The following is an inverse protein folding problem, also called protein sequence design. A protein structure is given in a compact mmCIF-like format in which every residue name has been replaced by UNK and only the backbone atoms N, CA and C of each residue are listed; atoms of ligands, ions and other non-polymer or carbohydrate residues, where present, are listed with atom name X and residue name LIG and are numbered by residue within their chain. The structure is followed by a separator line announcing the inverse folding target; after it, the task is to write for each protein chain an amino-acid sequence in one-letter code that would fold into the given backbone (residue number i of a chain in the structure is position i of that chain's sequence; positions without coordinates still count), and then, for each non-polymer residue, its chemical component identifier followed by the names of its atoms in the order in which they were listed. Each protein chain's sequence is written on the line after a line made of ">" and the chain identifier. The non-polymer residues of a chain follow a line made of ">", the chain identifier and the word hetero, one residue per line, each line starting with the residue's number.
data_IF_288578083937
#
_entry.id   IF_288578083937
#
_cell.length_a   1.000
_cell.length_b   1.000
_cell.length_c   1.000
_cell.angle_alpha   90.00
_cell.angle_beta   90.00
_cell.angle_gamma   90.00
#
_symmetry.space_group_name_H-M   'P 1'
#
loop_
_entity.id
_entity.type
_entity.pdbx_description
1 polymer ?
#
# COMPACT_ATOMS: atom_id res chain seq x y z
N UNK A 1 27.91 3.92 23.67
CA UNK A 1 26.84 3.88 22.28
C UNK A 1 25.75 3.52 22.30
N UNK A 2 24.20 4.45 22.53
CA UNK A 2 23.18 4.20 22.95
C UNK A 2 22.56 3.37 21.19
N UNK A 3 22.79 1.97 21.60
CA UNK A 3 21.99 1.67 20.45
C UNK A 3 20.45 2.44 19.65
N UNK A 4 21.08 2.78 18.43
CA UNK A 4 19.66 3.30 17.79
C UNK A 4 18.93 2.32 17.39
N UNK A 5 17.66 2.29 18.15
CA UNK A 5 16.80 0.95 17.88
C UNK A 5 16.07 1.33 17.02
N UNK A 6 15.99 0.52 15.75
CA UNK A 6 15.60 0.90 14.29
C UNK A 6 14.07 0.03 14.28
N UNK A 7 12.92 1.44 14.89
CA UNK A 7 11.75 0.77 14.85
C UNK A 7 10.95 0.53 13.08
N UNK A 8 10.28 -0.78 12.53
CA UNK A 8 9.98 -0.53 11.41
C UNK A 8 8.23 -0.94 11.63
N UNK A 9 7.34 -0.18 11.17
CA UNK A 9 6.14 0.06 10.62
C UNK A 9 5.25 -1.30 9.61
N UNK A 10 4.79 -1.87 9.66
CA UNK A 10 4.36 -2.85 8.92
C UNK A 10 3.05 -2.34 8.04
N UNK A 11 2.20 -1.55 8.91
CA UNK A 11 1.27 -1.28 8.26
C UNK A 11 0.45 0.14 8.20
N UNK A 12 1.28 1.11 7.54
CA UNK A 12 1.28 2.34 7.37
C UNK A 12 -0.16 2.80 6.00
N UNK A 13 -0.98 3.40 6.59
CA UNK A 13 -1.61 4.18 5.77
C UNK A 13 -1.57 5.87 5.95
N UNK A 14 -1.94 6.54 4.12
CA UNK A 14 -2.23 7.83 4.09
C UNK A 14 -3.20 7.88 3.17
N UNK A 15 -3.91 9.66 3.02
CA UNK A 15 -4.45 9.60 1.86
C UNK A 15 -6.03 9.92 2.61
N UNK A 16 -6.53 10.32 1.64
CA UNK A 16 -8.37 10.46 1.87
C UNK A 16 -9.18 9.31 1.21
N UNK A 17 -9.58 8.59 1.82
CA UNK A 17 -10.25 7.68 1.52
C UNK A 17 -12.00 7.80 1.04
N UNK A 18 -12.79 7.39 0.92
CA UNK A 18 -13.98 7.63 0.27
C UNK A 18 -14.99 7.04 1.60
N UNK A 19 -14.67 6.57 2.60
CA UNK A 19 -15.60 6.34 3.87
C UNK A 19 -15.32 6.54 5.06
N UNK A 20 -13.77 7.14 5.07
CA UNK A 20 -13.48 7.68 6.33
C UNK A 20 -12.45 8.80 6.73
N UNK A 21 -12.92 9.59 7.86
CA UNK A 21 -11.90 10.68 7.78
C UNK A 21 -10.31 10.09 8.35
N UNK A 22 -9.54 10.66 6.83
CA UNK A 22 -7.74 10.01 7.37
C UNK A 22 -6.83 10.64 8.55
N UNK A 23 -6.34 9.29 8.84
CA UNK A 23 -5.57 10.19 10.22
C UNK A 23 -4.31 11.24 9.84
N UNK A 24 -3.91 10.36 8.47
CA UNK A 24 -2.93 11.21 7.81
C UNK A 24 -3.38 11.45 6.80
N UNK A 25 -3.66 13.01 6.36
CA UNK A 25 -4.53 12.96 5.00
C UNK A 25 -3.22 13.06 3.64
N UNK A 26 -2.01 13.59 4.35
CA UNK A 26 -0.58 13.09 3.09
C UNK A 26 -0.06 12.64 3.59
N UNK A 27 1.40 12.39 2.56
CA UNK A 27 2.51 11.63 3.45
C UNK A 27 3.33 12.18 4.25
N UNK A 28 3.41 13.32 4.55
CA UNK A 28 4.19 14.11 5.25
C UNK A 28 3.70 14.28 6.51
N UNK A 29 2.29 14.00 6.92
CA UNK A 29 1.70 13.83 7.94
C UNK A 29 1.58 12.79 8.91
N UNK A 30 2.25 11.38 7.72
CA UNK A 30 2.74 10.22 8.14
C UNK A 30 4.15 10.33 8.70
N UNK A 31 4.85 10.80 7.71
CA UNK A 31 6.19 10.96 8.22
C UNK A 31 6.37 11.84 9.15
N UNK A 32 5.72 12.95 9.48
CA UNK A 32 6.00 13.56 11.00
C UNK A 32 5.62 12.74 12.12
N UNK A 33 4.45 11.76 11.96
CA UNK A 33 4.18 11.19 12.62
C UNK A 33 5.05 9.89 13.29
N UNK A 34 5.61 9.41 11.85
CA UNK A 34 7.11 8.48 12.46
C UNK A 34 7.94 9.07 13.02
N UNK A 35 8.57 9.76 12.96
CA UNK A 35 9.52 10.89 13.64
C UNK A 35 9.00 11.23 15.31
N UNK A 36 7.98 11.50 15.21
CA UNK A 36 7.34 11.29 17.03
C UNK A 36 7.24 10.49 17.73
N UNK A 37 7.55 9.23 16.73
CA UNK A 37 7.51 7.71 17.46
C UNK A 37 8.47 7.52 17.29
N UNK A 38 9.39 7.79 16.62
CA UNK A 38 11.29 7.34 16.53
C UNK A 38 11.01 5.63 15.84
N UNK A 39 9.97 6.20 14.32
CA UNK A 39 9.91 4.67 13.72
C UNK A 39 11.18 5.40 12.22
N UNK A 40 12.09 4.41 12.11
CA UNK A 40 12.66 4.53 10.66
C UNK A 40 12.42 4.44 9.52
N UNK A 41 10.99 3.40 9.33
CA UNK A 41 11.26 2.93 8.37
C UNK A 41 9.67 2.21 8.47
N UNK A 42 8.75 2.34 7.46
CA UNK A 42 7.73 1.79 7.06
C UNK A 42 7.05 0.79 5.76
N UNK A 43 6.15 -0.03 5.61
CA UNK A 43 5.46 -0.23 4.66
C UNK A 43 4.34 0.76 4.45
N UNK A 44 4.17 1.12 3.39
CA UNK A 44 2.72 2.28 3.13
C UNK A 44 2.06 1.70 2.12
N UNK A 45 0.70 2.03 2.27
CA UNK A 45 -0.49 1.95 1.35
C UNK A 45 -1.29 3.16 1.33
N UNK A 46 -1.97 3.62 -0.12
CA UNK A 46 -2.31 4.90 -0.15
C UNK A 46 -4.06 4.44 0.28
N UNK A 47 -4.90 5.06 0.81
CA UNK A 47 -6.15 4.98 1.58
C UNK A 47 -7.36 4.77 0.16
N UNK A 48 -6.77 5.46 -0.69
CA UNK A 48 -7.35 6.02 -2.01
C UNK A 48 -7.68 4.47 -2.54
N UNK A 49 -6.61 3.68 -2.96
CA UNK A 49 -6.08 2.74 -3.44
C UNK A 49 -7.25 1.16 -2.94
N UNK A 50 -7.76 1.60 -1.52
CA UNK A 50 -8.64 0.67 -1.10
C UNK A 50 -10.48 1.21 -1.07
N UNK A 51 -10.13 2.32 -1.11
CA UNK A 51 -11.68 2.57 -1.00
C UNK A 51 -12.51 3.02 -2.59
N UNK A 52 -11.35 3.84 -3.60
CA UNK A 52 -12.25 4.48 -4.29
C UNK A 52 -11.31 3.43 -5.97
N UNK A 53 -10.09 3.55 -5.96
CA UNK A 53 -9.78 3.14 -7.65
C UNK A 53 -8.44 2.51 -7.17
N UNK A 54 -8.28 1.55 -7.04
CA UNK A 54 -6.44 0.22 -7.12
C UNK A 54 -5.65 1.41 -8.23
N UNK A 55 -5.82 1.24 -9.14
CA UNK A 55 -5.14 2.34 -9.93
C UNK A 55 -4.57 3.59 -9.38
N UNK A 56 -5.73 4.48 -9.50
CA UNK A 56 -5.24 5.85 -9.03
C UNK A 56 -4.71 6.34 -7.55
N UNK A 57 -4.79 5.20 -6.56
CA UNK A 57 -4.73 5.35 -5.26
C UNK A 57 -3.31 4.87 -5.57
N UNK A 58 -2.58 3.71 -6.02
CA UNK A 58 -1.58 3.22 -5.97
C UNK A 58 -0.46 3.81 -6.98
N UNK A 59 -0.96 4.77 -8.17
CA UNK A 59 -0.03 5.77 -8.44
C UNK A 59 -0.25 6.56 -7.83
N UNK A 60 -0.56 7.29 -7.46
CA UNK A 60 -0.50 8.57 -6.11
C UNK A 60 0.36 8.03 -5.35
N UNK A 61 0.61 7.22 -4.85
CA UNK A 61 1.46 6.20 -3.25
C UNK A 61 3.23 6.42 -4.39
N UNK A 62 2.93 5.84 -5.45
CA UNK A 62 4.14 6.07 -5.99
C UNK A 62 5.16 7.32 -6.12
N UNK A 63 4.00 8.60 -6.89
CA UNK A 63 4.45 10.01 -7.17
C UNK A 63 4.70 10.30 -5.68
N UNK A 64 4.06 10.57 -4.86
CA UNK A 64 3.76 10.97 -3.48
C UNK A 64 5.39 10.38 -3.12
N UNK A 65 5.64 9.37 -3.12
CA UNK A 65 7.31 8.85 -2.54
C UNK A 65 7.86 9.60 -3.45
N UNK A 66 8.03 9.80 -4.91
CA UNK A 66 8.48 10.13 -5.59
C UNK A 66 9.04 11.69 -5.64
N UNK A 67 7.75 12.21 -4.90
CA UNK A 67 8.01 13.79 -4.95
C UNK A 67 8.76 14.66 -3.59
N UNK A 68 8.64 13.38 -2.41
CA UNK A 68 9.20 13.65 -1.02
C UNK A 68 10.73 12.64 -1.13
N UNK A 69 11.64 13.20 -0.97
CA UNK A 69 13.24 12.96 -1.05
C UNK A 69 13.08 11.74 0.20
N UNK A 70 12.70 12.62 1.36
CA UNK A 70 12.57 11.71 2.87
C UNK A 70 11.96 10.44 2.71
N UNK A 71 10.98 10.23 1.69
CA UNK A 71 10.08 9.58 1.41
C UNK A 71 10.69 8.24 1.54
N UNK A 72 12.02 8.34 0.09
CA UNK A 72 12.10 7.40 -0.79
C UNK A 72 12.90 6.65 0.39
N UNK A 73 13.63 6.72 0.95
CA UNK A 73 14.65 6.17 1.55
C UNK A 73 14.19 5.08 2.84
N UNK A 74 12.40 6.30 3.43
CA UNK A 74 11.94 5.31 4.78
C UNK A 74 10.67 4.44 4.48
N UNK A 75 10.33 4.68 3.07
CA UNK A 75 8.92 4.10 3.07
C UNK A 75 9.13 3.25 1.98
N UNK A 76 8.73 1.84 2.13
CA UNK A 76 8.18 0.78 1.07
C UNK A 76 6.80 0.95 1.21
N UNK A 77 6.52 1.29 -0.42
CA UNK A 77 5.34 1.12 -1.35
C UNK A 77 4.46 -0.11 -0.98
N UNK A 78 3.41 -0.33 -0.51
CA UNK A 78 2.55 -1.66 -0.39
C UNK A 78 1.11 -0.89 -1.39
N UNK A 79 1.25 -1.46 -2.72
CA UNK A 79 0.38 -1.77 -3.53
C UNK A 79 -0.92 -2.52 -3.45
N UNK A 80 -2.27 -1.80 -3.25
CA UNK A 80 -3.76 -2.45 -2.86
C UNK A 80 -3.60 -3.08 -4.18
N UNK A 81 -3.81 -4.31 -4.44
CA UNK A 81 -4.53 -5.24 -5.24
C UNK A 81 -6.02 -5.61 -4.77
N UNK A 82 -6.77 -5.82 -6.08
CA UNK A 82 -8.12 -6.62 -5.77
C UNK A 82 -8.79 -6.81 -7.66
N UNK A 83 -9.65 -7.64 -7.53
CA UNK A 83 -9.91 -8.13 -8.60
C UNK A 83 -10.58 -7.24 -9.76
N UNK A 84 -10.91 -5.99 -9.45
CA UNK A 84 -11.31 -4.63 -9.83
C UNK A 84 -10.20 -4.36 -11.16
N UNK A 85 -8.99 -4.72 -10.48
CA UNK A 85 -7.99 -4.40 -11.84
C UNK A 85 -8.12 -5.04 -13.32
N UNK A 86 -8.80 -5.98 -13.60
CA UNK A 86 -9.12 -6.85 -14.42
C UNK A 86 -10.52 -5.72 -15.54
N UNK A 87 -11.17 -5.12 -14.69
CA UNK A 87 -11.72 -4.33 -15.27
C UNK A 87 -11.01 -2.38 -15.55
N UNK A 88 -10.33 -2.07 -14.85
CA UNK A 88 -9.77 -0.76 -14.90
C UNK A 88 -8.64 -1.01 -15.68
N UNK A 89 -8.61 0.32 -16.23
CA UNK A 89 -7.73 -0.01 -18.00
C UNK A 89 -6.37 0.69 -17.71
N UNK A 90 -5.42 -0.46 -17.95
CA UNK A 90 -3.50 -0.18 -17.63
C UNK A 90 -3.50 -0.76 -16.61
N UNK A 91 -4.37 -1.07 -15.40
CA UNK A 91 -4.37 -1.02 -14.10
C UNK A 91 -3.42 -2.95 -13.55
N UNK A 92 -3.58 -3.74 -14.53
CA UNK A 92 -2.47 -4.92 -14.54
C UNK A 92 -1.41 -5.11 -14.64
N UNK A 93 -1.56 -3.60 -16.10
CA UNK A 93 0.09 -3.47 -16.51
C UNK A 93 0.54 -2.77 -16.09
N UNK A 94 0.24 -2.17 -15.16
CA UNK A 94 0.90 -1.22 -14.47
C UNK A 94 1.65 -1.36 -13.49
N UNK A 95 0.69 -2.52 -11.89
CA UNK A 95 0.86 -3.43 -11.49
C UNK A 95 2.45 -4.41 -11.91
N UNK A 96 1.87 -4.98 -13.18
CA UNK A 96 3.39 -5.76 -13.60
C UNK A 96 4.64 -5.32 -13.54
N UNK A 97 4.35 -4.27 -14.54
CA UNK A 97 5.60 -2.69 -14.54
C UNK A 97 6.43 -2.78 -13.41
N UNK A 98 5.48 -2.46 -12.35
CA UNK A 98 5.97 -1.86 -11.25
C UNK A 98 6.83 -3.48 -10.26
N UNK A 99 6.17 -4.32 -10.72
CA UNK A 99 6.74 -5.38 -9.92
C UNK A 99 8.21 -6.01 -10.58
N UNK A 100 8.44 -6.08 -12.14
CA UNK A 100 9.50 -6.51 -12.86
C UNK A 100 10.61 -5.55 -12.77
N UNK A 101 10.00 -3.78 -12.75
CA UNK A 101 11.55 -2.95 -12.57
C UNK A 101 11.85 -3.05 -10.98
N UNK A 102 11.17 -3.97 -9.70
CA UNK A 102 11.58 -4.01 -8.89
C UNK A 102 11.26 -2.79 -7.89
N UNK A 103 10.76 -2.04 -8.22
CA UNK A 103 10.03 -0.92 -7.67
C UNK A 103 9.11 -0.86 -6.25
N UNK A 104 8.49 -2.10 -6.87
CA UNK A 104 7.82 -2.67 -5.73
C UNK A 104 7.69 -4.40 -5.44
N UNK A 105 7.82 -4.22 -3.88
CA UNK A 105 7.61 -5.82 -3.31
C UNK A 105 6.38 -6.12 -3.06
N UNK A 106 5.70 -5.46 -2.31
CA UNK A 106 4.83 -5.66 -1.10
C UNK A 106 3.52 -5.13 -1.82
N UNK A 107 2.66 -6.28 -1.54
CA UNK A 107 1.20 -6.32 -2.13
C UNK A 107 0.12 -6.13 -0.86
N UNK A 108 -0.82 -5.50 -0.82
CA UNK A 108 -1.50 -5.41 0.12
C UNK A 108 -3.48 -5.40 -0.26
N UNK A 109 -4.03 -6.68 0.31
CA UNK A 109 -5.79 -6.66 -0.16
C UNK A 109 -6.08 -6.19 2.09
N UNK A 110 -7.42 -5.87 1.71
CA UNK A 110 -8.32 -5.09 2.27
C UNK A 110 -10.05 -6.38 2.27
N UNK A 111 -9.55 -7.46 2.54
CA UNK A 111 -11.17 -8.18 2.26
C UNK A 111 -12.30 -7.90 2.91
N UNK A 112 -12.44 -6.87 4.24
CA UNK A 112 -13.11 -6.44 5.18
C UNK A 112 -13.87 -5.48 4.59
N UNK A 113 -13.18 -4.42 3.67
CA UNK A 113 -13.60 -3.63 2.89
C UNK A 113 -13.74 -4.13 1.32
N UNK A 114 -13.27 -4.65 0.53
CA UNK A 114 -13.16 -5.56 -0.05
C UNK A 114 -14.83 -5.69 -1.14
N UNK A 115 -15.56 -5.42 -2.65
CA UNK A 115 -16.72 -5.90 -2.63
C UNK A 115 -16.50 -7.42 -3.50
N UNK A 116 -15.54 -7.92 -3.26
CA UNK A 116 -14.66 -9.24 -3.96
C UNK A 116 -14.35 -10.25 -2.47
N UNK A 117 -15.13 -11.56 -2.64
CA UNK A 117 -14.88 -12.58 -1.78
C UNK A 117 -13.11 -12.71 -2.38
N UNK A 118 -12.38 -13.22 -1.06
CA UNK A 118 -10.92 -13.68 -1.18
C UNK A 118 -10.50 -14.30 -2.62
N UNK A 119 -11.42 -15.68 -2.36
CA UNK A 119 -10.84 -16.59 -3.66
C UNK A 119 -11.27 -15.66 -5.04
N UNK A 120 -11.80 -14.49 -5.50
CA UNK A 120 -11.24 -13.63 -6.39
C UNK A 120 -10.01 -12.91 -7.07
N UNK A 121 -9.25 -12.71 -6.06
CA UNK A 121 -8.14 -12.16 -6.00
C UNK A 121 -7.14 -13.56 -6.29
N UNK A 122 -7.58 -14.39 -6.99
CA UNK A 122 -6.22 -16.02 -7.12
C UNK A 122 -5.90 -15.76 -8.37
N UNK A 123 -6.76 -14.95 -9.30
CA UNK A 123 -6.36 -14.97 -10.77
C UNK A 123 -5.37 -13.07 -11.09
N UNK A 124 -5.41 -12.59 -9.98
CA UNK A 124 -4.20 -11.05 -10.15
C UNK A 124 -3.42 -12.02 -9.03
N UNK A 125 -2.98 -13.03 -8.66
CA UNK A 125 -1.82 -13.61 -7.24
C UNK A 125 -1.37 -14.79 -8.40
N UNK A 126 -1.96 -15.25 -9.27
CA UNK A 126 -1.02 -16.32 -10.11
C UNK A 126 -0.51 -15.24 -11.22
N UNK A 127 -1.12 -14.07 -11.66
CA UNK A 127 -0.66 -13.39 -12.83
C UNK A 127 0.65 -13.14 -12.45
N UNK A 128 1.28 -12.46 -11.49
CA UNK A 128 2.33 -12.27 -10.58
C UNK A 128 3.14 -12.96 -9.62
N UNK A 129 2.62 -13.69 -9.81
CA UNK A 129 3.49 -14.67 -8.63
C UNK A 129 5.30 -14.87 -8.99
N UNK A 130 5.35 -14.85 -10.37
CA UNK A 130 6.74 -15.05 -11.49
C UNK A 130 7.54 -13.63 -10.31
N UNK A 131 6.77 -13.20 -9.93
CA UNK A 131 7.68 -11.57 -9.57
C UNK A 131 8.13 -12.18 -7.86
N UNK A 132 7.67 -12.79 -7.39
CA UNK A 132 7.82 -13.41 -5.65
C UNK A 132 6.91 -12.10 -4.83
N UNK A 133 6.06 -11.32 -5.19
CA UNK A 133 5.86 -10.54 -4.09
C UNK A 133 5.33 -11.04 -2.72
N UNK A 134 5.75 -9.57 -1.65
CA UNK A 134 5.28 -10.42 -0.15
C UNK A 134 3.43 -9.74 -0.20
N UNK A 135 2.71 -10.44 0.17
CA UNK A 135 1.22 -10.25 0.27
C UNK A 135 1.09 -10.17 1.83
N UNK A 136 0.19 -8.61 1.82
CA UNK A 136 0.07 -8.62 3.50
C UNK A 136 -1.90 -8.50 3.39
N UNK A 137 -2.78 -9.29 4.15
CA UNK A 137 -3.79 -9.64 4.38
C UNK A 137 -3.98 -8.19 5.36
N UNK A 138 -5.12 -7.33 5.20
CA UNK A 138 -5.65 -6.67 5.91
C UNK A 138 -6.68 -7.32 6.56
N UNK A 139 -6.39 -8.48 7.83
CA UNK A 139 -7.72 -8.40 8.72
C UNK A 139 -7.81 -7.81 9.77
N UNK A 140 -9.13 -6.55 9.62
CA UNK A 140 -10.05 -6.48 10.37
C UNK A 140 -10.57 -7.06 11.07
N UNK A 141 -10.18 -7.07 12.85
CA UNK A 141 -11.06 -8.00 13.58
C UNK A 141 -12.23 -7.55 13.60
N UNK A 142 -13.24 -7.70 12.91
CA UNK A 142 -14.95 -7.89 13.76
C UNK A 142 -15.25 -8.00 15.19
N UNK A 143 -15.41 -7.30 15.85
CA UNK A 143 -15.89 -7.49 16.81
C UNK A 143 -17.42 -7.45 16.99
N UNK A 144 -17.87 -8.80 16.75
CA UNK A 144 -19.42 -8.98 16.55
C UNK A 144 -20.01 -8.85 18.06
#
# INVERSE_FOLDING_TARGET
>A
MKEVSIYFSVNGDYGCGGYSKPEFPELKDYLAHMDRLGISYSIVSNTESRDYSVYHGNKRLLQDIDSCNTARDRIFPALTISPAMYYENGAMDFLKQCLETGRVKVLKIFPSVSRFEIFQIEQVLRDVAKYKPILIIDTRFLVN
#
